data_IF_499003380509
#
_entry.id   IF_499003380509
#
_cell.length_a   1.000
_cell.length_b   1.000
_cell.length_c   1.000
_cell.angle_alpha   90.00
_cell.angle_beta   90.00
_cell.angle_gamma   90.00
#
_symmetry.space_group_name_H-M   'P 1'
#
loop_
_entity.id
_entity.type
_entity.pdbx_description
1 polymer ?
#
# COMPACT_ATOMS: atom_id res chain seq x y z
N UNK A 1 -17.29 -22.67 11.37
CA UNK A 1 -16.00 -22.80 10.25
C UNK A 1 -15.25 -21.73 10.72
N UNK A 2 -13.95 -21.72 10.78
CA UNK A 2 -13.27 -20.65 11.21
C UNK A 2 -12.58 -19.79 10.10
N UNK A 3 -12.47 -18.24 9.90
CA UNK A 3 -12.53 -18.05 8.88
C UNK A 3 -10.99 -17.58 8.70
N UNK A 4 -10.51 -18.60 7.70
CA UNK A 4 -8.56 -18.26 8.03
C UNK A 4 -8.10 -17.45 6.85
N UNK A 5 -7.42 -16.62 6.87
CA UNK A 5 -6.46 -15.98 5.40
C UNK A 5 -5.36 -17.20 5.75
N UNK A 6 -4.50 -16.63 4.35
CA UNK A 6 -3.28 -16.71 4.04
C UNK A 6 -2.67 -15.56 3.82
N UNK A 7 -1.64 -15.41 4.71
CA UNK A 7 -0.63 -14.44 5.43
C UNK A 7 0.40 -14.49 4.54
N UNK A 8 0.98 -13.53 3.81
CA UNK A 8 2.47 -13.76 2.91
C UNK A 8 3.41 -12.35 3.47
N UNK A 9 4.42 -12.84 3.74
CA UNK A 9 5.69 -11.40 4.05
C UNK A 9 6.20 -11.21 2.70
N UNK A 10 6.55 -10.09 2.13
CA UNK A 10 7.58 -9.83 1.26
C UNK A 10 8.56 -8.60 1.94
N UNK A 11 9.86 -8.61 1.52
CA UNK A 11 10.64 -7.52 2.04
C UNK A 11 11.43 -7.19 0.98
N UNK A 12 12.03 -6.60 1.28
CA UNK A 12 13.75 -6.32 0.66
C UNK A 12 14.62 -5.38 1.51
N UNK A 13 15.60 -6.24 1.65
CA UNK A 13 17.03 -6.38 2.11
C UNK A 13 17.46 -4.84 1.87
N UNK A 14 18.80 -4.93 2.75
CA UNK A 14 19.95 -3.32 2.52
C UNK A 14 20.55 -3.49 1.59
N UNK A 15 20.42 -4.52 0.79
CA UNK A 15 21.16 -4.36 -0.82
C UNK A 15 20.27 -4.08 -1.45
N UNK A 16 19.17 -4.35 -1.18
CA UNK A 16 17.81 -3.91 -2.75
C UNK A 16 17.55 -5.19 -2.75
N UNK A 17 18.12 -6.41 -2.37
CA UNK A 17 17.14 -7.82 -3.26
C UNK A 17 15.93 -7.95 -2.22
N UNK A 18 14.64 -8.59 -3.18
CA UNK A 18 13.46 -9.26 -2.91
C UNK A 18 13.49 -10.21 -2.40
N UNK A 19 13.01 -10.51 -1.25
CA UNK A 19 12.73 -11.88 -0.85
C UNK A 19 11.08 -12.25 -0.18
N UNK A 20 11.02 -13.39 0.13
CA UNK A 20 9.81 -14.07 0.75
C UNK A 20 10.43 -14.20 1.91
N UNK A 21 9.78 -13.20 2.68
CA UNK A 21 9.99 -13.88 3.99
C UNK A 21 8.92 -14.38 4.74
N UNK A 22 8.27 -14.92 4.95
CA UNK A 22 7.39 -16.07 5.45
C UNK A 22 6.24 -15.93 4.74
N UNK A 23 5.80 -16.94 4.90
CA UNK A 23 3.88 -17.84 4.64
C UNK A 23 3.72 -18.40 6.08
N UNK A 24 2.28 -17.76 6.27
CA UNK A 24 1.11 -18.56 7.46
C UNK A 24 -0.09 -18.35 6.92
N UNK A 25 -1.12 -19.15 7.84
CA UNK A 25 -2.41 -19.07 7.58
C UNK A 25 -2.76 -18.64 8.77
N UNK A 26 -3.43 -17.50 9.02
CA UNK A 26 -4.46 -17.26 10.46
C UNK A 26 -5.65 -16.70 10.87
N UNK A 27 -6.34 -17.13 11.51
CA UNK A 27 -7.55 -17.06 12.14
C UNK A 27 -8.01 -15.50 11.74
N UNK A 28 -8.51 -15.18 10.99
CA UNK A 28 -9.08 -13.48 10.74
C UNK A 28 -9.32 -13.06 12.01
N UNK A 29 -10.00 -13.81 12.78
CA UNK A 29 -10.91 -13.22 14.21
C UNK A 29 -10.07 -13.34 15.49
N UNK A 30 -9.02 -13.89 15.33
CA UNK A 30 -8.25 -14.38 16.82
C UNK A 30 -7.02 -13.04 16.25
N UNK A 31 -6.89 -12.04 17.36
CA UNK A 31 -5.87 -11.21 17.40
C UNK A 31 -4.79 -12.03 17.90
N UNK A 32 -4.43 -12.98 18.17
CA UNK A 32 -3.17 -13.40 18.98
C UNK A 32 -2.60 -13.93 17.42
N UNK A 33 -3.66 -14.75 16.54
CA UNK A 33 -3.36 -14.99 15.17
C UNK A 33 -2.34 -13.95 14.39
N UNK A 34 -3.09 -12.66 14.18
CA UNK A 34 -2.45 -12.28 13.55
C UNK A 34 -0.78 -11.52 14.14
N UNK A 35 -0.77 -11.23 15.68
CA UNK A 35 0.33 -11.39 15.99
C UNK A 35 1.54 -12.13 16.01
N UNK A 36 0.87 -13.40 15.98
CA UNK A 36 2.02 -14.87 15.80
C UNK A 36 2.79 -14.49 14.19
N UNK A 37 2.20 -14.07 13.76
CA UNK A 37 3.12 -14.20 12.24
C UNK A 37 4.09 -13.17 12.15
N UNK A 38 3.76 -11.66 12.18
CA UNK A 38 5.59 -11.15 12.17
C UNK A 38 6.06 -11.87 13.37
N UNK A 39 5.93 -11.60 14.34
CA UNK A 39 6.94 -12.58 15.79
C UNK A 39 7.78 -13.61 15.01
N UNK A 40 6.87 -14.16 14.09
CA UNK A 40 7.71 -15.49 13.15
C UNK A 40 8.42 -14.82 12.51
N UNK A 41 8.19 -14.32 11.44
CA UNK A 41 9.20 -13.45 10.44
C UNK A 41 10.68 -12.79 11.54
N UNK A 42 10.25 -12.13 12.06
CA UNK A 42 10.93 -11.60 13.44
C UNK A 42 12.30 -12.70 14.04
N UNK A 43 11.53 -14.12 14.23
CA UNK A 43 12.34 -15.23 15.03
C UNK A 43 13.58 -15.77 13.52
N UNK A 44 12.76 -15.82 12.63
CA UNK A 44 13.55 -15.74 11.55
C UNK A 44 15.00 -14.78 11.09
N UNK A 45 14.97 -14.08 12.09
CA UNK A 45 16.27 -12.83 11.43
C UNK A 45 15.80 -11.57 11.32
N UNK A 46 14.34 -11.54 10.88
CA UNK A 46 14.43 -9.90 10.05
C UNK A 46 14.20 -9.11 11.09
N UNK A 47 15.62 -7.72 10.96
CA UNK A 47 15.86 -6.80 11.54
C UNK A 47 15.48 -5.42 10.72
N UNK A 48 15.78 -4.49 11.64
CA UNK A 48 15.81 -2.93 10.71
C UNK A 48 14.40 -2.59 10.13
N UNK A 49 13.48 -3.16 10.22
CA UNK A 49 12.60 -2.63 9.24
C UNK A 49 12.18 -1.29 9.55
N UNK A 50 11.64 -0.64 8.45
CA UNK A 50 11.72 0.51 8.57
C UNK A 50 10.21 0.60 8.13
N UNK A 51 9.86 0.33 7.24
CA UNK A 51 8.99 0.29 6.47
C UNK A 51 7.80 -0.94 6.42
N UNK A 52 6.58 -0.82 6.77
CA UNK A 52 5.65 -1.96 6.26
C UNK A 52 4.60 -1.49 6.13
N UNK A 53 4.16 -2.37 4.35
CA UNK A 53 3.51 -1.58 3.77
C UNK A 53 2.16 -2.88 3.89
N UNK A 54 0.93 -2.14 4.15
CA UNK A 54 -0.18 -3.25 4.43
C UNK A 54 -1.83 -3.10 3.69
N UNK A 55 -2.87 -3.27 3.77
CA UNK A 55 -4.59 -3.44 3.62
C UNK A 55 -4.22 -2.46 4.86
N UNK A 56 -5.79 -1.98 5.02
CA UNK A 56 -6.49 -1.66 6.27
C UNK A 56 -6.91 -2.51 6.98
N UNK A 57 -6.29 -2.94 7.90
CA UNK A 57 -6.80 -4.09 8.89
C UNK A 57 -5.60 -3.64 10.05
N UNK A 58 -6.60 -3.78 11.07
CA UNK A 58 -6.38 -2.91 12.39
C UNK A 58 -5.19 -3.69 13.19
N UNK A 59 -5.80 -5.18 13.69
CA UNK A 59 -5.52 -6.14 14.50
C UNK A 59 -3.24 -6.40 13.76
N UNK A 60 -3.49 -6.26 12.06
CA UNK A 60 -2.03 -6.31 11.03
C UNK A 60 -0.84 -5.21 11.59
N UNK A 61 -2.02 -3.74 11.67
CA UNK A 61 -1.16 -2.45 12.00
C UNK A 61 -0.63 -2.60 13.45
N UNK A 62 -1.54 -3.23 14.11
CA UNK A 62 -1.23 -3.57 15.85
C UNK A 62 0.28 -4.51 15.72
N UNK A 63 0.30 -5.22 15.68
CA UNK A 63 0.80 -6.71 15.45
C UNK A 63 1.76 -6.18 14.60
N UNK A 64 2.33 -5.93 14.24
CA UNK A 64 3.55 -4.85 13.41
C UNK A 64 4.27 -3.96 14.11
N UNK A 65 4.02 -3.12 14.53
CA UNK A 65 3.94 -1.96 15.64
C UNK A 65 4.26 -2.53 16.76
N UNK A 66 3.80 -3.42 17.17
CA UNK A 66 4.61 -4.47 18.68
C UNK A 66 5.78 -5.04 18.50
N UNK A 67 5.57 -5.38 17.19
CA UNK A 67 6.81 -6.60 16.62
C UNK A 67 7.99 -5.61 16.00
N UNK A 68 7.69 -5.15 15.02
CA UNK A 68 8.68 -3.89 14.86
C UNK A 68 8.60 -2.56 15.22
N UNK A 69 8.96 -2.44 16.30
CA UNK A 69 9.43 -0.88 16.76
C UNK A 69 9.63 -0.19 15.74
N UNK A 70 9.46 0.87 16.21
CA UNK A 70 10.22 2.15 15.02
C UNK A 70 9.25 1.81 13.50
N UNK A 71 9.55 1.08 13.09
CA UNK A 71 8.95 0.57 11.66
C UNK A 71 7.56 1.66 11.17
N UNK A 72 7.56 2.28 10.17
CA UNK A 72 6.48 3.17 10.25
C UNK A 72 5.46 2.10 9.37
N UNK A 73 4.18 2.71 9.48
CA UNK A 73 2.92 1.54 8.84
C UNK A 73 2.42 2.82 7.50
N UNK A 74 2.57 2.04 6.21
CA UNK A 74 1.84 2.13 5.13
C UNK A 74 1.09 1.47 4.45
N UNK A 75 -0.40 2.50 4.60
CA UNK A 75 -1.49 1.85 4.33
C UNK A 75 -1.82 1.90 2.43
N UNK A 76 -1.89 1.24 2.22
CA UNK A 76 -1.92 0.92 0.74
C UNK A 76 -2.74 2.13 -0.05
N UNK A 77 -2.05 2.58 -1.24
CA UNK A 77 -3.11 4.15 -2.02
C UNK A 77 -4.16 3.24 -2.58
N UNK A 78 -3.65 2.17 -3.45
CA UNK A 78 -4.47 1.57 -3.96
C UNK A 78 -5.89 0.78 -3.60
N UNK A 79 -5.39 0.29 -2.17
CA UNK A 79 -6.71 -0.19 -1.43
C UNK A 79 -7.68 1.03 -0.83
N UNK A 80 -6.81 2.20 -0.53
CA UNK A 80 -7.33 3.27 -0.03
C UNK A 80 -8.66 3.87 -0.86
N UNK A 81 -7.97 4.52 -2.17
CA UNK A 81 -8.48 4.67 -3.20
C UNK A 81 -9.73 3.77 -3.57
N UNK A 82 -9.67 2.10 -3.74
CA UNK A 82 -10.89 1.43 -4.08
C UNK A 82 -11.80 1.67 -2.77
N UNK A 83 -11.23 2.16 -1.53
CA UNK A 83 -12.34 2.01 -0.10
C UNK A 83 -12.99 3.02 0.05
N UNK A 84 -11.98 4.55 -0.75
CA UNK A 84 -13.31 5.61 -0.71
C UNK A 84 -13.83 5.67 -2.10
N UNK A 85 -13.66 4.43 -2.82
CA UNK A 85 -14.85 4.51 -4.11
C UNK A 85 -16.26 4.04 -3.54
N UNK A 86 -15.87 3.07 -3.22
CA UNK A 86 -16.78 1.80 -2.14
C UNK A 86 -18.03 2.96 -1.46
N UNK A 87 -17.31 4.18 -0.85
CA UNK A 87 -18.69 4.86 -0.17
C UNK A 87 -19.67 5.28 -1.28
N UNK A 88 -18.92 5.54 -2.34
CA UNK A 88 -19.57 6.20 -3.08
C UNK A 88 -21.11 4.90 -3.95
N UNK A 89 -22.16 4.92 -3.21
CA UNK A 89 -23.12 3.99 -3.70
C UNK A 89 -23.76 3.16 -4.50
N UNK A 90 -22.80 4.10 -5.85
CA UNK A 90 -22.94 2.95 -7.29
C UNK A 90 -21.67 3.13 -8.06
N UNK A 91 -21.29 2.55 -8.78
CA UNK A 91 -20.41 2.25 -10.09
C UNK A 91 -19.64 3.85 -10.20
N UNK A 92 -20.98 4.69 -11.16
CA UNK A 92 -20.38 5.44 -11.57
C UNK A 92 -19.87 6.74 -10.49
N UNK A 93 -20.27 7.34 -9.82
CA UNK A 93 -19.72 7.89 -8.63
C UNK A 93 -18.01 7.37 -7.65
N UNK A 94 -18.26 6.22 -7.70
CA UNK A 94 -17.13 5.91 -7.12
C UNK A 94 -16.20 5.39 -8.06
N UNK A 95 -16.34 5.75 -9.30
CA UNK A 95 -15.23 5.74 -10.55
C UNK A 95 -14.74 7.56 -10.62
N UNK A 96 -15.99 8.27 -10.39
CA UNK A 96 -15.93 9.56 -9.95
C UNK A 96 -14.41 10.07 -8.98
N UNK A 97 -15.10 9.59 -8.02
CA UNK A 97 -13.72 9.36 -6.46
C UNK A 97 -12.34 8.77 -6.81
N UNK A 98 -12.12 7.91 -7.77
CA UNK A 98 -11.16 7.35 -7.73
C UNK A 98 -10.31 8.48 -8.32
N UNK A 99 -11.15 8.58 -9.91
CA UNK A 99 -10.32 9.72 -10.57
C UNK A 99 -9.58 11.01 -10.20
N UNK A 100 -10.02 11.67 -8.82
CA UNK A 100 -10.06 12.84 -8.16
C UNK A 100 -9.02 12.61 -7.14
N UNK A 101 -8.85 10.92 -6.75
CA UNK A 101 -7.38 10.72 -5.82
C UNK A 101 -6.47 10.24 -6.97
N UNK A 102 -6.39 10.08 -8.36
CA UNK A 102 -5.44 9.19 -8.98
C UNK A 102 -4.39 10.35 -8.92
N UNK A 103 -4.62 11.40 -9.27
CA UNK A 103 -4.12 12.84 -9.53
C UNK A 103 -3.01 12.75 -8.34
N UNK A 104 -3.90 12.53 -7.02
CA UNK A 104 -2.96 12.78 -5.97
C UNK A 104 -1.58 12.38 -5.77
N UNK A 105 -2.12 11.18 -5.71
CA UNK A 105 -0.68 9.84 -5.74
C UNK A 105 0.33 9.69 -6.90
N UNK A 106 0.19 10.02 -7.90
CA UNK A 106 0.77 10.43 -9.00
C UNK A 106 2.21 11.57 -8.64
N UNK A 107 1.89 12.35 -7.81
CA UNK A 107 2.66 13.24 -7.73
C UNK A 107 4.13 13.20 -7.22
N UNK A 108 4.93 13.40 -7.43
CA UNK A 108 6.73 13.29 -7.45
C UNK A 108 7.22 14.02 -6.37
N UNK A 109 6.61 14.61 -5.81
CA UNK A 109 7.57 15.43 -4.47
C UNK A 109 6.45 15.63 -3.33
N UNK A 110 6.95 15.62 -2.11
CA UNK A 110 6.10 15.57 -1.18
C UNK A 110 4.96 16.56 -1.01
N UNK A 111 5.36 18.33 -0.99
CA UNK A 111 4.53 19.25 -0.72
C UNK A 111 3.44 19.13 -1.76
N UNK A 112 3.75 18.93 -3.09
CA UNK A 112 2.76 18.34 -4.26
C UNK A 112 1.68 17.12 -4.09
N UNK A 113 2.09 16.25 -2.51
CA UNK A 113 1.30 15.03 -2.43
C UNK A 113 0.35 16.04 -1.54
N UNK A 114 1.05 16.53 -0.46
CA UNK A 114 0.37 16.77 0.63
C UNK A 114 -1.12 17.56 0.27
N UNK A 115 -0.72 18.74 -0.31
CA UNK A 115 -1.61 20.17 -0.69
C UNK A 115 -2.39 19.27 -1.74
N UNK A 116 -2.71 18.58 -2.73
CA UNK A 116 -3.98 18.16 -3.38
C UNK A 116 -4.31 16.93 -2.84
N UNK A 117 -4.26 16.20 -1.09
CA UNK A 117 -4.71 15.39 -0.64
C UNK A 117 -5.55 15.92 0.00
N UNK A 118 -5.30 17.06 0.63
CA UNK A 118 -6.17 18.15 1.46
C UNK A 118 -7.35 18.53 0.56
N UNK A 119 -6.83 18.98 -0.72
CA UNK A 119 -8.02 19.58 -2.23
C UNK A 119 -8.66 18.68 -2.33
N UNK A 120 -8.49 17.23 -2.37
CA UNK A 120 -9.20 15.95 -2.92
C UNK A 120 -10.21 15.85 -1.97
N UNK A 121 -10.16 15.77 -0.33
CA UNK A 121 -10.67 15.39 0.37
C UNK A 121 -12.00 16.71 0.40
N UNK A 122 -11.45 18.06 0.30
CA UNK A 122 -12.61 19.06 0.26
C UNK A 122 -13.48 18.83 -0.79
N UNK A 123 -13.06 18.23 -2.10
CA UNK A 123 -13.92 17.73 -3.53
C UNK A 123 -14.61 16.65 -2.89
N UNK A 124 -13.65 15.58 -2.32
CA UNK A 124 -14.99 14.64 -1.66
C UNK A 124 -15.95 14.92 -0.81
N UNK A 125 -15.77 15.64 0.17
CA UNK A 125 -16.82 16.52 0.89
C UNK A 125 -18.18 17.13 0.46
N UNK A 126 -17.68 18.01 -0.79
CA UNK A 126 -18.63 18.22 -1.52
C UNK A 126 -19.86 17.09 -2.60
N UNK A 127 -18.89 16.08 -3.00
CA UNK A 127 -19.67 14.95 -3.43
C UNK A 127 -20.02 13.49 -2.90
N UNK A 128 -19.28 13.16 -1.84
CA UNK A 128 -19.29 11.89 -1.26
C UNK A 128 -18.37 12.28 0.43
N UNK A 129 -19.43 12.81 1.22
CA UNK A 129 -18.15 13.34 2.40
C UNK A 129 -17.96 12.25 2.89
N UNK A 130 -18.47 10.63 2.75
CA UNK A 130 -17.94 9.37 3.87
C UNK A 130 -16.73 8.83 3.16
N UNK A 131 -16.49 9.23 1.59
CA UNK A 131 -15.07 8.94 0.91
C UNK A 131 -14.10 10.02 1.58
N UNK A 132 -14.32 11.05 1.79
CA UNK A 132 -13.73 12.63 2.48
C UNK A 132 -13.07 12.15 3.76
N UNK A 133 -14.26 11.32 4.21
CA UNK A 133 -13.78 10.63 5.99
C UNK A 133 -13.00 9.94 6.15
N UNK A 134 -13.48 8.80 5.10
CA UNK A 134 -11.91 7.59 5.27
C UNK A 134 -10.75 8.02 4.07
N UNK A 135 -10.78 9.35 3.53
CA UNK A 135 -9.26 9.61 3.57
C UNK A 135 -8.68 10.73 4.31
N UNK A 136 -9.46 11.47 5.27
CA UNK A 136 -8.72 11.78 6.02
C UNK A 136 -8.35 11.25 7.11
N UNK A 137 -9.17 10.09 7.61
CA UNK A 137 -8.54 9.34 8.71
C UNK A 137 -6.97 8.57 8.11
N UNK A 138 -7.54 8.31 6.75
CA UNK A 138 -5.92 7.33 6.58
C UNK A 138 -4.79 8.43 6.12
N UNK A 139 -4.85 9.20 6.27
CA UNK A 139 -3.90 10.24 5.67
C UNK A 139 -2.50 9.56 5.86
N UNK A 140 -2.47 10.19 7.58
CA UNK A 140 -1.13 9.71 7.90
C UNK A 140 -0.91 8.61 7.74
N UNK A 141 -1.61 7.29 7.62
CA UNK A 141 -1.00 5.83 7.04
C UNK A 141 -0.82 5.88 5.78
N UNK A 142 -1.49 6.83 4.79
CA UNK A 142 -1.48 6.60 3.57
C UNK A 142 -0.20 7.57 3.06
N UNK A 143 0.55 8.19 3.92
CA UNK A 143 1.53 9.36 3.26
C UNK A 143 3.00 9.07 4.01
N UNK A 144 2.88 7.80 4.64
CA UNK A 144 4.07 7.28 6.06
C UNK A 144 5.04 7.22 4.67
N UNK A 145 5.13 7.03 3.18
CA UNK A 145 6.34 6.96 2.03
C UNK A 145 6.70 8.44 2.17
N UNK A 146 6.09 9.42 2.52
CA UNK A 146 6.89 10.75 1.80
C UNK A 146 7.93 10.88 2.66
N UNK A 147 8.18 9.75 3.81
CA UNK A 147 9.45 10.04 4.68
C UNK A 147 10.39 9.33 4.20
N UNK A 148 10.47 8.93 2.79
CA UNK A 148 11.35 7.81 2.08
C UNK A 148 11.74 9.23 1.20
N UNK A 149 13.17 8.67 0.52
CA UNK A 149 13.49 8.75 -1.19
C UNK A 149 12.08 8.86 -2.00
N UNK A 150 11.98 9.92 -2.74
CA UNK A 150 11.13 9.83 -4.07
C UNK A 150 11.06 8.79 -4.92
N UNK A 151 12.15 8.18 -4.51
CA UNK A 151 12.64 7.26 -5.90
C UNK A 151 12.33 6.05 -5.34
N UNK A 152 11.92 6.01 -3.90
CA UNK A 152 11.20 4.67 -3.57
C UNK A 152 10.07 4.49 -3.60
N UNK A 153 9.03 6.03 -3.46
CA UNK A 153 7.26 6.07 -3.26
C UNK A 153 6.60 4.94 -4.24
N UNK A 154 7.08 4.69 -5.36
CA UNK A 154 6.42 4.08 -6.61
C UNK A 154 6.32 2.37 -6.09
N UNK A 155 7.29 1.90 -5.07
CA UNK A 155 7.23 0.96 -5.07
C UNK A 155 6.81 0.31 -3.65
N UNK A 156 7.22 1.62 -2.66
CA UNK A 156 6.65 1.47 -0.95
C UNK A 156 5.39 1.31 -0.92
N UNK A 157 4.75 2.90 -2.15
CA UNK A 157 3.17 3.03 -1.27
C UNK A 157 2.30 2.20 -1.75
N UNK A 158 2.19 1.09 -2.31
CA UNK A 158 1.33 0.19 -2.96
C UNK A 158 1.77 -1.54 -2.35
N UNK A 159 1.09 -2.05 -2.36
CA UNK A 159 1.14 -3.86 -2.63
C UNK A 159 1.13 -4.63 -3.75
N UNK A 160 1.71 -3.93 -4.68
CA UNK A 160 1.31 -4.29 -6.31
C UNK A 160 2.48 -5.81 -6.38
N UNK A 161 3.32 -5.83 -5.45
CA UNK A 161 3.96 -7.35 -5.44
C UNK A 161 3.22 -8.23 -4.75
N UNK A 162 2.92 -7.79 -4.35
CA UNK A 162 1.91 -9.05 -2.55
C UNK A 162 0.38 -9.14 -3.55
N UNK A 163 -0.23 -8.51 -4.42
CA UNK A 163 -1.61 -8.35 -5.18
C UNK A 163 -0.88 -9.40 -6.23
N UNK A 164 0.03 -9.38 -6.99
CA UNK A 164 0.74 -10.26 -7.96
C UNK A 164 0.95 -11.63 -7.20
N UNK A 165 1.72 -11.85 -6.75
CA UNK A 165 1.48 -13.35 -5.56
C UNK A 165 0.16 -13.71 -5.22
N UNK A 166 -0.50 -12.69 -4.47
CA UNK A 166 -1.74 -13.39 -3.84
C UNK A 166 -2.40 -13.60 -5.42
N UNK A 167 -2.20 -13.58 -6.64
CA UNK A 167 -3.05 -13.05 -7.92
C UNK A 167 -2.70 -14.83 -8.26
N UNK A 168 -1.44 -15.42 -8.36
CA UNK A 168 -0.47 -16.37 -8.40
C UNK A 168 -1.51 -17.18 -7.88
N UNK A 169 -1.57 -17.45 -6.62
CA UNK A 169 -1.20 -18.09 -5.21
C UNK A 169 -2.79 -18.94 -6.11
N UNK A 170 -3.44 -17.90 -5.81
CA UNK A 170 -5.43 -18.12 -6.08
C UNK A 170 -5.34 -18.71 -7.75
N UNK A 171 -4.64 -18.68 -8.69
CA UNK A 171 -5.05 -19.64 -9.90
C UNK A 171 -4.66 -20.89 -9.57
N UNK A 172 -3.47 -20.65 -8.79
CA UNK A 172 -2.93 -22.17 -8.44
C UNK A 172 -3.42 -23.28 -7.54
N UNK A 173 -4.52 -22.48 -6.53
CA UNK A 173 -5.45 -23.28 -5.38
C UNK A 173 -6.29 -23.84 -6.59
N UNK A 174 -7.34 -22.22 -7.29
CA UNK A 174 -8.42 -23.05 -8.10
C UNK A 174 -8.68 -24.62 -8.37
N UNK A 175 -7.53 -24.90 -8.59
CA UNK A 175 -6.94 -25.81 -9.47
C UNK A 175 -7.31 -27.17 -8.35
N UNK A 176 -7.09 -26.89 -7.00
CA UNK A 176 -7.09 -28.22 -6.25
C UNK A 176 -8.70 -27.67 -5.72
N UNK A 177 -9.56 -27.13 -5.76
CA UNK A 177 -11.10 -26.72 -5.51
C UNK A 177 -11.07 -26.97 -3.42
N UNK A 178 -10.40 -27.64 -3.00
CA UNK A 178 -10.58 -27.91 -1.00
C UNK A 178 -8.90 -28.61 -1.17
N UNK A 179 -9.12 -27.84 -0.02
CA UNK A 179 -7.53 -28.70 0.78
C UNK A 179 -7.62 -29.29 1.56
N UNK A 180 -7.21 -30.77 2.20
CA UNK A 180 -7.37 -31.96 3.10
C UNK A 180 -7.03 -31.12 4.25
N UNK A 181 -6.44 -30.54 4.48
CA UNK A 181 -5.89 -29.51 5.77
C UNK A 181 -5.20 -28.27 5.85
N UNK A 182 -5.16 -27.23 6.54
CA UNK A 182 -4.18 -26.05 6.64
C UNK A 182 -2.83 -26.53 6.13
N UNK A 183 -2.59 -27.29 6.55
CA UNK A 183 -0.53 -27.69 6.08
C UNK A 183 -0.71 -27.84 4.69
N UNK A 184 -1.55 -28.62 4.09
CA UNK A 184 -1.68 -28.89 2.36
C UNK A 184 -1.84 -27.29 2.24
N UNK A 185 -2.52 -26.67 2.44
CA UNK A 185 -2.88 -24.69 1.58
C UNK A 185 -1.59 -24.30 1.62
N UNK A 186 -1.05 -24.38 3.06
CA UNK A 186 0.61 -23.74 3.59
C UNK A 186 1.68 -24.38 2.62
N UNK A 187 1.81 -25.73 2.06
CA UNK A 187 2.36 -26.29 1.38
C UNK A 187 2.50 -25.73 -0.23
N UNK A 188 1.12 -25.39 -0.49
CA UNK A 188 0.99 -25.21 -1.86
C UNK A 188 1.65 -23.51 -2.19
N UNK A 189 1.11 -22.67 -0.87
CA UNK A 189 1.20 -21.43 -0.88
C UNK A 189 3.14 -21.00 -0.93
N UNK A 190 3.75 -22.07 0.36
CA UNK A 190 5.15 -21.71 0.31
C UNK A 190 5.66 -22.28 -0.90
N UNK A 191 5.53 -23.17 -2.02
CA UNK A 191 5.83 -23.74 -2.87
C UNK A 191 5.81 -22.72 -4.21
N UNK A 192 4.72 -21.83 -3.73
CA UNK A 192 4.33 -20.52 -5.28
C UNK A 192 4.85 -19.67 -4.66
N UNK A 193 5.57 -19.78 -3.50
CA UNK A 193 6.50 -18.37 -3.08
C UNK A 193 7.83 -18.54 -3.47
N UNK A 194 8.42 -19.65 -3.10
CA UNK A 194 9.38 -20.24 -3.50
C UNK A 194 9.87 -19.98 -4.64
N UNK A 195 8.67 -20.36 -5.95
CA UNK A 195 8.86 -20.44 -7.41
C UNK A 195 9.19 -18.85 -7.26
N UNK A 196 8.34 -18.02 -6.86
CA UNK A 196 8.51 -15.79 -7.10
C UNK A 196 9.68 -15.90 -6.57
N UNK A 197 9.97 -16.30 -5.14
CA UNK A 197 11.52 -15.73 -4.89
C UNK A 197 12.70 -16.30 -5.53
N UNK A 198 13.08 -16.90 -6.52
CA UNK A 198 13.58 -18.17 -7.18
C UNK A 198 13.80 -16.86 -8.38
N UNK A 199 12.43 -16.47 -8.99
CA UNK A 199 12.12 -15.44 -10.01
C UNK A 199 12.63 -14.11 -10.06
N UNK A 200 12.71 -14.21 -8.25
CA UNK A 200 13.53 -12.33 -8.11
C UNK A 200 14.93 -12.61 -7.83
N UNK A 201 15.50 -13.66 -8.22
CA UNK A 201 16.99 -13.81 -7.72
C UNK A 201 18.04 -13.24 -8.50
N UNK A 202 17.42 -12.83 -10.08
CA UNK A 202 17.99 -12.44 -10.75
C UNK A 202 18.08 -10.77 -11.00
N UNK A 203 17.77 -10.33 -10.05
CA UNK A 203 17.30 -8.71 -10.07
C UNK A 203 16.68 -7.91 -8.82
N UNK A 204 17.74 -6.73 -9.05
CA UNK A 204 17.60 -6.28 -7.33
C UNK A 204 15.93 -5.22 -7.72
N UNK A 205 15.06 -5.26 -6.87
CA UNK A 205 14.26 -4.38 -6.36
C UNK A 205 14.52 -3.17 -6.77
N UNK A 206 15.43 -2.52 -5.55
CA UNK A 206 16.05 -1.47 -5.57
C UNK A 206 17.25 -1.53 -6.48
N UNK A 207 17.99 -0.44 -6.87
CA UNK A 207 19.54 -0.13 -7.20
C UNK A 207 20.42 0.39 -5.60
N UNK A 208 21.58 -0.19 -6.02
CA UNK A 208 22.45 0.30 -4.80
C UNK A 208 22.93 1.51 -4.72
N UNK A 209 22.19 2.66 -5.37
CA UNK A 209 22.22 3.98 -5.31
C UNK A 209 21.02 4.57 -5.09
N UNK A 210 19.84 3.88 -5.44
CA UNK A 210 18.51 3.71 -4.17
C UNK A 210 18.72 3.57 -3.07
N UNK A 211 19.17 2.63 -2.84
CA UNK A 211 19.35 2.18 -0.93
C UNK A 211 20.51 3.07 -0.77
N UNK A 212 21.13 3.69 -1.03
CA UNK A 212 22.40 4.46 -0.54
C UNK A 212 21.17 5.80 -0.05
N UNK A 213 20.17 6.39 -0.75
CA UNK A 213 19.56 7.27 -0.59
C UNK A 213 18.93 7.62 0.60
N UNK A 214 19.20 6.06 1.27
CA UNK A 214 17.86 5.79 2.27
C UNK A 214 18.74 6.59 3.98
N UNK A 215 19.70 6.59 3.82
CA UNK A 215 21.01 7.02 4.74
C UNK A 215 22.05 7.96 4.29
N UNK A 216 21.41 9.17 3.27
CA UNK A 216 21.62 10.51 3.11
C UNK A 216 20.44 11.31 4.12
N UNK A 217 21.43 12.61 4.79
CA UNK A 217 20.80 13.29 5.80
C UNK A 217 19.78 14.01 4.71
N UNK A 218 18.74 14.55 4.63
CA UNK A 218 17.55 14.79 4.03
C UNK A 218 16.88 16.03 4.95
N UNK A 219 17.63 17.48 4.61
CA UNK A 219 16.36 18.36 5.34
C UNK A 219 15.22 18.15 5.80
N UNK A 220 14.52 18.54 6.55
CA UNK A 220 12.85 18.99 6.63
C UNK A 220 12.23 19.43 5.40
N UNK A 221 11.48 19.58 4.84
CA UNK A 221 11.00 20.08 3.60
C UNK A 221 10.42 21.27 4.91
N UNK A 222 11.23 22.58 4.09
CA UNK A 222 10.44 23.52 4.61
C UNK A 222 9.06 24.19 4.25
N UNK A 223 8.03 23.95 4.98
CA UNK A 223 6.39 24.29 5.14
C UNK A 223 6.48 25.42 4.21
N UNK A 224 5.66 25.21 2.59
CA UNK A 224 5.67 25.80 1.33
C UNK A 224 4.74 27.34 2.12
N UNK A 225 5.45 28.26 1.80
CA UNK A 225 4.39 29.61 2.57
C UNK A 225 4.18 30.66 1.55
N UNK A 226 2.87 31.44 2.10
CA UNK A 226 2.52 32.55 0.65
C UNK A 226 1.88 32.08 -0.67
N UNK A 227 2.70 32.08 -1.45
CA UNK A 227 2.16 32.09 -3.34
C UNK A 227 2.87 30.43 -3.50
N UNK A 228 3.98 30.17 -2.53
CA UNK A 228 4.73 28.85 -2.88
C UNK A 228 3.47 27.95 -2.71
N UNK A 229 2.34 27.99 -1.62
CA UNK A 229 1.79 27.25 -1.17
C UNK A 229 0.23 26.93 -1.84
N UNK A 230 0.45 27.86 -2.50
CA UNK A 230 -0.93 27.79 -3.95
C UNK A 230 -0.43 27.55 -4.69
N UNK A 231 0.59 27.16 -5.58
CA UNK A 231 0.55 26.67 -7.05
C UNK A 231 0.72 25.70 -6.87
N UNK A 232 0.90 24.70 -5.51
CA UNK A 232 0.73 22.89 -5.78
C UNK A 232 -0.62 22.63 -5.69
N UNK A 233 -1.28 23.37 -4.70
CA UNK A 233 -2.98 23.34 -5.15
C UNK A 233 -3.44 23.60 -6.19
N UNK A 234 -2.86 24.61 -6.96
CA UNK A 234 -3.74 25.21 -8.55
C UNK A 234 -3.25 23.93 -9.30
N UNK A 235 -2.30 23.45 -9.42
CA UNK A 235 -1.55 22.39 -10.54
C UNK A 235 -2.25 21.16 -10.22
N UNK A 236 -2.55 20.99 -8.81
CA UNK A 236 -3.43 19.78 -8.44
C UNK A 236 -4.92 19.56 -9.15
N UNK A 237 -5.49 20.80 -8.83
CA UNK A 237 -6.44 21.54 -9.54
C UNK A 237 -6.69 20.67 -10.87
N UNK A 238 -5.98 21.18 -11.97
CA UNK A 238 -5.94 21.27 -13.18
C UNK A 238 -5.64 19.87 -13.37
N UNK A 239 -5.14 19.21 -12.59
CA UNK A 239 -5.10 17.33 -12.97
C UNK A 239 -6.09 16.62 -12.45
N UNK A 240 -6.85 17.01 -11.48
CA UNK A 240 -7.91 17.05 -11.32
C UNK A 240 -9.28 16.78 -12.26
N UNK A 241 -9.47 17.99 -12.21
CA UNK A 241 -10.36 18.49 -13.41
C UNK A 241 -10.18 17.85 -14.84
N UNK A 242 -8.82 18.25 -15.24
CA UNK A 242 -8.49 17.23 -16.24
C UNK A 242 -8.53 15.62 -16.92
N UNK A 243 -8.70 15.08 -15.11
CA UNK A 243 -9.02 13.48 -15.11
C UNK A 243 -10.33 13.49 -15.12
N UNK A 244 -11.53 14.55 -14.38
CA UNK A 244 -12.74 14.34 -14.45
C UNK A 244 -13.46 14.38 -15.83
N UNK A 245 -12.68 15.39 -16.67
CA UNK A 245 -13.36 15.48 -17.95
C UNK A 245 -12.66 14.57 -19.20
N UNK A 246 -11.47 14.07 -18.75
CA UNK A 246 -10.98 12.61 -19.38
C UNK A 246 -12.16 11.83 -19.34
N UNK A 247 -12.38 11.71 -17.92
CA UNK A 247 -13.82 10.67 -18.06
C UNK A 247 -14.98 11.24 -18.15
N UNK A 248 -15.52 11.91 -18.59
CA UNK A 248 -16.95 12.32 -19.07
C UNK A 248 -17.10 12.13 -20.18
N UNK A 249 -15.61 12.29 -21.50
CA UNK A 249 -15.72 12.27 -22.37
C UNK A 249 -15.85 10.49 -23.06
N UNK A 250 -15.05 9.50 -22.15
CA UNK A 250 -14.78 8.64 -22.30
C UNK A 250 -16.50 7.56 -21.80
N UNK A 251 -17.32 8.41 -20.55
CA UNK A 251 -18.44 7.78 -20.88
C UNK A 251 -19.79 8.35 -21.90
N UNK A 252 -19.20 8.98 -22.62
CA UNK A 252 -19.82 9.90 -23.65
C UNK A 252 -20.06 9.35 -24.84
N UNK A 253 -18.39 8.80 -25.56
CA UNK A 253 -18.40 7.63 -26.35
C UNK A 253 -19.18 6.44 -26.38
#
# INVERSE_FOLDING_TARGET
>A
MASTAVVTAIGCDEDGWRHVLGVGVVDTESHDSWRGFPGQVRSRGVRGVMLVAGDAHEGLRQAIQETFQGAAWQRCVVHLMRACAREARSQRPGRRVERILAPVFRARDAETVRAPCHLACEMLGACCPRAAEVLGDAEPDALAYLDFPASHWKRVRTNNVQERCNRETRRRSRVVQVFPSVASLERLVGAVMCDEDDAWAGARYFSEKKMSELWEDRPDPEPPTGERAREPRLVARHAIDASLELADRLEAA
#
